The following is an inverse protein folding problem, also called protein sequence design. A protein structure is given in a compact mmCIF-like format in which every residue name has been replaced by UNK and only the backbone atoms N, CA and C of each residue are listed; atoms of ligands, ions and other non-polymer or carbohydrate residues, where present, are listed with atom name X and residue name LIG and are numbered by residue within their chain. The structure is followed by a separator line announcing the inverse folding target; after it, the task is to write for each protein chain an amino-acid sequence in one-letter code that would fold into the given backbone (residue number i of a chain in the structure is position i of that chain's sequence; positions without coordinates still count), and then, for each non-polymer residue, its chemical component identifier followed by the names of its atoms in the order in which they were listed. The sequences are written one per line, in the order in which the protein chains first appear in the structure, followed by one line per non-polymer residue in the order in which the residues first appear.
data_IF_311195226033
#
_entry.id   IF_311195226033
#
_cell.length_a   1.000
_cell.length_b   1.000
_cell.length_c   1.000
_cell.angle_alpha   90.00
_cell.angle_beta   90.00
_cell.angle_gamma   90.00
#
_symmetry.space_group_name_H-M   'P 1'
#
loop_
_entity.id
_entity.type
_entity.pdbx_description
1 polymer ?
#
# COMPACT_ATOMS: atom_id res chain seq x y z
N UNK A 1 22.19 13.84 3.04
CA UNK A 1 21.30 14.49 4.12
C UNK A 1 19.69 14.85 3.71
N UNK A 2 19.18 14.76 5.50
CA UNK A 2 17.59 14.32 5.34
C UNK A 2 16.44 15.14 4.23
N UNK A 3 17.05 16.47 3.74
CA UNK A 3 16.22 17.28 3.16
C UNK A 3 16.21 16.78 1.62
N UNK A 4 17.10 16.12 1.11
CA UNK A 4 17.42 15.77 -0.57
C UNK A 4 17.33 14.72 -0.43
N UNK A 5 17.63 13.52 0.42
CA UNK A 5 17.03 11.60 0.12
C UNK A 5 16.30 11.30 -0.35
N UNK A 6 15.46 12.62 -0.98
CA UNK A 6 13.99 11.82 -1.72
C UNK A 6 14.35 12.73 -3.22
N UNK A 7 15.14 13.37 -3.61
CA UNK A 7 15.83 13.40 -5.04
C UNK A 7 16.03 12.25 -5.83
N UNK A 8 16.01 11.52 -6.35
CA UNK A 8 16.22 10.59 -6.94
C UNK A 8 17.89 11.05 -7.78
N UNK A 9 19.41 9.93 -8.05
CA UNK A 9 20.48 10.93 -8.24
C UNK A 9 20.61 9.67 -8.90
N UNK A 10 20.76 10.40 -10.56
CA UNK A 10 21.76 9.10 -11.49
C UNK A 10 23.02 9.81 -11.62
N UNK A 11 23.84 9.02 -11.59
CA UNK A 11 25.53 9.36 -12.06
C UNK A 11 25.61 9.36 -13.16
N UNK A 12 26.54 10.12 -13.72
CA UNK A 12 26.66 10.11 -15.50
C UNK A 12 28.66 9.62 -15.37
N UNK A 13 29.01 8.87 -15.58
CA UNK A 13 30.49 8.65 -15.34
C UNK A 13 31.43 8.12 -16.88
N UNK A 14 32.28 7.93 -16.79
CA UNK A 14 33.40 7.50 -18.28
C UNK A 14 33.83 6.54 -17.63
N UNK A 15 33.53 5.89 -16.26
CA UNK A 15 34.01 4.71 -15.62
C UNK A 15 32.76 3.36 -16.61
N UNK A 16 33.41 2.58 -17.05
CA UNK A 16 32.54 1.47 -17.58
C UNK A 16 32.52 0.25 -16.70
N UNK A 17 33.24 0.05 -16.18
CA UNK A 17 33.67 -1.15 -15.49
C UNK A 17 32.29 -1.76 -14.32
N UNK A 18 32.07 -2.70 -14.56
CA UNK A 18 31.11 -3.27 -13.49
C UNK A 18 31.27 -3.07 -12.03
N UNK A 19 31.93 -3.21 -11.99
CA UNK A 19 32.83 -2.55 -10.10
C UNK A 19 32.37 -1.19 -9.94
N UNK A 20 32.41 -0.27 -10.72
CA UNK A 20 32.21 1.61 -10.67
C UNK A 20 31.27 1.40 -10.45
N UNK A 21 29.76 1.10 -11.15
CA UNK A 21 28.57 1.09 -11.25
C UNK A 21 27.66 0.47 -10.05
N UNK A 22 28.84 -0.95 -9.47
CA UNK A 22 28.10 -1.34 -8.12
C UNK A 22 28.04 -0.18 -7.22
N UNK A 23 29.50 0.06 -7.13
CA UNK A 23 29.75 0.99 -5.83
C UNK A 23 29.22 2.30 -6.15
N UNK A 24 28.30 2.81 -7.30
CA UNK A 24 27.62 4.00 -7.18
C UNK A 24 25.80 3.67 -6.62
N UNK A 25 25.86 2.64 -7.46
CA UNK A 25 24.60 2.39 -6.47
C UNK A 25 24.37 1.82 -5.10
N UNK A 26 25.08 1.35 -4.82
CA UNK A 26 26.04 1.13 -3.13
C UNK A 26 26.28 2.59 -2.51
N UNK A 27 26.67 3.87 -3.27
CA UNK A 27 26.76 5.02 -2.36
C UNK A 27 25.47 5.31 -2.34
N UNK A 28 24.18 4.98 -2.99
CA UNK A 28 22.86 5.71 -2.93
C UNK A 28 22.37 6.28 -3.84
N UNK A 29 22.98 6.09 -4.67
CA UNK A 29 22.84 6.61 -6.30
C UNK A 29 21.66 6.07 -6.75
N UNK A 30 20.62 6.33 -7.33
CA UNK A 30 19.17 5.61 -7.69
C UNK A 30 19.45 5.65 -9.31
N UNK A 31 20.54 5.41 -10.13
CA UNK A 31 21.01 5.16 -11.19
C UNK A 31 22.24 5.55 -11.78
N UNK A 32 22.69 4.97 -12.87
CA UNK A 32 24.28 5.38 -13.53
C UNK A 32 23.70 5.59 -15.26
N UNK A 33 25.02 6.62 -15.66
CA UNK A 33 25.01 6.05 -17.21
C UNK A 33 26.45 6.40 -17.71
N UNK A 34 26.99 5.35 -18.85
CA UNK A 34 28.33 5.36 -18.61
C UNK A 34 27.94 6.40 -20.22
N UNK A 35 29.09 7.42 -19.96
CA UNK A 35 29.39 7.70 -21.07
C UNK A 35 30.37 7.27 -22.24
N UNK A 36 29.79 7.50 -23.86
CA UNK A 36 28.82 8.33 -24.26
C UNK A 36 27.80 8.00 -23.87
N UNK A 37 26.82 8.73 -23.22
CA UNK A 37 25.23 9.01 -22.85
C UNK A 37 24.69 8.65 -24.21
N UNK A 38 23.50 7.69 -23.93
CA UNK A 38 22.36 7.56 -25.24
C UNK A 38 21.48 8.34 -24.91
N UNK A 39 21.01 9.23 -26.00
CA UNK A 39 19.66 10.33 -25.73
C UNK A 39 18.62 9.26 -24.58
N UNK A 40 18.41 8.37 -25.60
CA UNK A 40 17.39 7.24 -25.24
C UNK A 40 17.67 6.64 -23.68
N UNK A 41 19.05 6.64 -23.34
CA UNK A 41 18.59 5.86 -21.69
C UNK A 41 18.43 6.75 -21.08
N UNK A 42 19.19 8.00 -21.42
CA UNK A 42 18.90 9.48 -20.32
C UNK A 42 17.49 9.90 -20.57
N UNK A 43 17.15 9.47 -21.34
CA UNK A 43 15.21 10.13 -21.35
C UNK A 43 14.53 8.93 -20.77
N UNK A 44 15.18 7.67 -20.94
CA UNK A 44 14.60 6.70 -20.22
C UNK A 44 14.79 6.54 -18.96
N UNK A 45 15.76 7.06 -18.05
CA UNK A 45 16.36 6.83 -16.67
C UNK A 45 15.73 7.83 -16.02
N UNK A 46 15.76 9.37 -16.69
CA UNK A 46 14.80 10.59 -16.12
C UNK A 46 13.54 10.49 -16.29
N UNK A 47 12.07 9.77 -16.62
CA UNK A 47 11.09 9.22 -16.96
C UNK A 47 10.82 8.67 -16.08
N UNK A 48 11.76 7.95 -15.69
CA UNK A 48 11.51 6.62 -14.79
C UNK A 48 11.32 7.24 -13.54
N UNK A 49 12.26 7.70 -12.75
CA UNK A 49 13.17 8.88 -11.62
C UNK A 49 12.09 9.61 -11.92
N UNK A 50 11.47 10.14 -12.16
CA UNK A 50 10.59 11.58 -12.28
C UNK A 50 9.19 11.30 -11.42
N UNK A 51 9.08 10.06 -12.31
CA UNK A 51 7.28 9.45 -12.36
C UNK A 51 7.91 9.31 -10.83
N UNK A 52 8.43 7.80 -9.75
CA UNK A 52 9.04 7.77 -8.83
C UNK A 52 8.60 8.61 -8.25
N UNK A 53 9.31 9.88 -8.26
CA UNK A 53 9.48 11.02 -7.25
C UNK A 53 8.05 11.75 -7.22
N UNK A 54 7.25 12.09 -8.23
CA UNK A 54 6.03 12.66 -7.72
C UNK A 54 5.31 11.67 -7.51
N UNK A 55 5.09 10.50 -7.67
CA UNK A 55 4.31 9.72 -6.57
C UNK A 55 4.48 9.63 -5.41
N UNK A 56 5.91 9.54 -5.04
CA UNK A 56 6.41 9.57 -3.63
C UNK A 56 6.03 10.97 -2.54
N UNK A 57 6.45 12.47 -3.45
CA UNK A 57 6.31 13.72 -3.35
C UNK A 57 4.64 13.88 -2.91
N UNK A 58 3.47 13.10 -3.71
CA UNK A 58 2.28 13.14 -3.41
C UNK A 58 2.40 12.19 -2.27
N UNK A 59 2.64 11.06 -1.84
CA UNK A 59 2.22 10.13 -0.67
C UNK A 59 2.92 11.04 0.65
N UNK A 60 3.89 11.58 0.21
CA UNK A 60 4.89 12.61 1.42
C UNK A 60 3.88 13.64 1.88
N UNK A 61 3.38 14.67 1.04
CA UNK A 61 2.51 15.65 1.07
C UNK A 61 1.20 15.04 1.89
N UNK A 62 0.39 14.11 1.13
CA UNK A 62 -0.61 13.42 2.04
C UNK A 62 -0.28 13.11 3.23
N UNK A 63 0.72 12.53 3.49
CA UNK A 63 1.47 11.99 5.01
C UNK A 63 1.65 13.20 5.90
N UNK A 64 2.46 14.45 5.46
CA UNK A 64 2.70 15.35 6.08
C UNK A 64 1.16 16.60 6.75
N UNK A 65 0.41 16.45 5.72
CA UNK A 65 -1.37 16.89 6.21
C UNK A 65 -1.88 16.31 7.72
N UNK A 66 -1.63 15.09 7.46
CA UNK A 66 -1.74 14.37 8.58
C UNK A 66 -1.09 13.81 9.98
N UNK A 67 -0.49 15.11 10.19
CA UNK A 67 0.28 15.25 11.07
C UNK A 67 0.86 14.09 12.27
N UNK A 68 2.50 14.15 12.03
CA UNK A 68 2.96 13.72 13.48
C UNK A 68 3.63 12.58 14.08
N UNK A 69 2.83 11.42 13.57
CA UNK A 69 2.99 9.82 13.57
C UNK A 69 3.84 9.01 13.10
N UNK A 70 4.15 9.36 11.98
CA UNK A 70 4.64 7.82 10.57
C UNK A 70 5.95 8.49 10.08
N UNK A 71 6.07 9.32 9.77
CA UNK A 71 7.21 10.06 8.76
C UNK A 71 8.56 9.53 9.08
N UNK A 72 8.75 9.89 10.43
CA UNK A 72 10.09 10.00 10.87
C UNK A 72 10.40 8.42 11.09
N UNK A 73 9.06 7.32 11.25
CA UNK A 73 9.84 5.72 10.89
C UNK A 73 9.77 5.24 10.15
N UNK A 74 9.49 5.90 9.06
CA UNK A 74 9.61 5.04 7.87
C UNK A 74 10.71 5.68 7.10
N UNK A 75 11.16 7.58 7.37
CA UNK A 75 12.49 7.90 6.83
C UNK A 75 13.09 7.05 7.52
N UNK A 76 13.85 6.60 8.91
CA UNK A 76 14.86 5.57 9.55
C UNK A 76 14.71 4.29 8.71
N UNK A 77 13.65 3.81 8.54
CA UNK A 77 14.05 2.20 8.38
C UNK A 77 13.96 2.41 6.72
N UNK A 78 13.94 3.01 5.57
CA UNK A 78 14.23 3.35 4.22
C UNK A 78 15.72 3.63 4.32
N UNK A 79 16.42 4.45 5.38
CA UNK A 79 17.80 4.11 5.83
C UNK A 79 18.83 2.94 5.87
N UNK A 80 17.91 2.14 6.59
CA UNK A 80 18.14 0.70 7.05
C UNK A 80 17.83 -0.57 6.44
N UNK A 81 16.47 -0.08 4.70
CA UNK A 81 16.65 -1.06 4.38
C UNK A 81 17.90 -1.30 3.66
N UNK A 82 18.16 -2.50 3.27
CA UNK A 82 18.85 -3.04 2.09
C UNK A 82 18.50 -4.04 0.58
N UNK A 83 17.07 -3.79 0.46
CA UNK A 83 16.19 -4.42 -0.17
C UNK A 83 16.92 -5.96 -0.78
N UNK A 84 17.14 -6.64 0.30
CA UNK A 84 17.16 -7.87 0.59
C UNK A 84 16.01 -8.98 1.07
N UNK A 85 16.09 -10.33 0.35
CA UNK A 85 14.73 -11.11 0.84
C UNK A 85 14.07 -10.74 0.35
N UNK A 86 13.57 -10.15 -0.97
CA UNK A 86 12.50 -9.72 -1.72
C UNK A 86 12.01 -11.23 -2.70
N UNK A 87 10.55 -11.00 -2.95
CA UNK A 87 10.15 -12.19 -3.68
C UNK A 87 10.37 -11.47 -5.38
N UNK A 88 10.79 -12.27 -6.01
CA UNK A 88 11.20 -11.78 -7.24
C UNK A 88 10.27 -12.83 -8.17
N UNK A 89 9.72 -12.83 -9.24
CA UNK A 89 9.05 -13.45 -10.15
C UNK A 89 9.88 -13.09 -11.35
N UNK A 90 10.55 -14.50 -12.29
CA UNK A 90 11.57 -14.27 -13.25
C UNK A 90 10.55 -14.82 -14.97
N UNK A 91 9.94 -13.70 -15.33
CA UNK A 91 8.83 -14.09 -16.75
C UNK A 91 10.08 -14.32 -17.90
N UNK A 92 10.56 -15.56 -18.46
CA UNK A 92 11.51 -15.48 -19.81
C UNK A 92 11.37 -17.03 -20.63
N UNK A 93 11.16 -17.23 -21.13
CA UNK A 93 10.98 -18.70 -21.43
C UNK A 93 12.11 -18.95 -22.31
N UNK A 94 13.17 -18.56 -22.70
CA UNK A 94 14.68 -19.28 -22.52
C UNK A 94 15.00 -20.09 -21.53
N UNK A 95 15.13 -21.62 -21.31
CA UNK A 95 15.76 -22.34 -19.79
C UNK A 95 17.01 -22.05 -19.37
N UNK A 96 18.04 -21.71 -20.13
CA UNK A 96 19.25 -20.96 -19.86
C UNK A 96 19.34 -19.91 -19.18
N UNK A 97 18.32 -18.92 -19.71
CA UNK A 97 18.39 -17.54 -18.75
C UNK A 97 17.64 -17.46 -17.57
N UNK A 98 16.69 -18.13 -17.83
CA UNK A 98 15.58 -17.93 -16.27
C UNK A 98 16.71 -18.63 -15.36
N UNK A 99 16.93 -20.17 -15.67
CA UNK A 99 17.82 -20.84 -14.70
C UNK A 99 19.45 -19.55 -14.28
N UNK A 100 19.72 -19.15 -15.12
CA UNK A 100 21.26 -18.65 -14.86
C UNK A 100 20.78 -16.97 -13.71
N UNK A 101 19.49 -16.37 -14.35
CA UNK A 101 18.99 -15.10 -13.78
C UNK A 101 18.87 -15.77 -11.78
N UNK A 102 18.20 -17.23 -11.89
CA UNK A 102 17.80 -17.57 -10.72
C UNK A 102 18.55 -17.88 -10.00
N UNK A 103 19.65 -18.31 -10.45
CA UNK A 103 20.81 -18.96 -9.45
C UNK A 103 21.57 -17.46 -8.97
N UNK A 104 21.47 -16.86 -10.12
CA UNK A 104 22.36 -15.42 -9.32
C UNK A 104 21.64 -15.14 -8.41
N UNK A 105 20.11 -14.47 -8.30
CA UNK A 105 19.53 -14.06 -7.17
C UNK A 105 19.42 -14.63 -6.16
N UNK A 106 19.59 -15.83 -5.81
CA UNK A 106 18.90 -16.95 -4.85
C UNK A 106 19.54 -16.88 -3.57
N UNK A 107 20.61 -16.53 -3.64
CA UNK A 107 21.57 -15.34 -2.18
C UNK A 107 21.12 -14.74 -1.29
N UNK A 108 20.14 -13.89 -2.59
CA UNK A 108 19.63 -12.46 -1.51
C UNK A 108 18.11 -12.58 -1.90
N UNK A 109 17.49 -13.26 -2.37
CA UNK A 109 15.87 -13.05 -3.00
C UNK A 109 14.94 -14.25 -2.79
N UNK A 110 14.46 -14.59 -2.55
CA UNK A 110 13.15 -15.42 -2.93
C UNK A 110 13.02 -15.29 -4.33
N UNK A 111 12.86 -16.31 -5.09
CA UNK A 111 13.13 -16.26 -6.16
C UNK A 111 11.89 -17.66 -7.29
N UNK A 112 10.50 -17.18 -8.05
CA UNK A 112 9.86 -17.93 -8.62
C UNK A 112 9.84 -18.02 -10.01
N UNK A 113 10.08 -18.57 -11.05
CA UNK A 113 10.35 -18.53 -12.07
C UNK A 113 9.05 -19.26 -12.36
N UNK A 114 8.33 -18.22 -13.91
CA UNK A 114 7.43 -18.86 -15.24
C UNK A 114 7.92 -18.42 -16.72
N UNK A 115 7.83 -19.41 -17.16
CA UNK A 115 8.10 -19.63 -18.30
C UNK A 115 6.97 -19.48 -19.14
N UNK A 116 6.12 -19.58 -19.29
CA UNK A 116 4.63 -19.31 -19.51
C UNK A 116 4.20 -17.78 -19.25
N UNK A 117 3.85 -17.08 -20.65
CA UNK A 117 3.45 -15.43 -19.82
C UNK A 117 2.07 -15.36 -19.37
N UNK A 118 1.33 -16.36 -20.04
CA UNK A 118 -0.02 -16.45 -19.60
C UNK A 118 -0.76 -16.74 -18.34
N UNK A 119 0.57 -17.97 -17.79
CA UNK A 119 0.32 -18.25 -16.32
C UNK A 119 1.23 -17.40 -15.33
N UNK A 120 2.35 -16.39 -15.92
CA UNK A 120 3.07 -15.37 -15.11
C UNK A 120 2.30 -14.53 -14.70
N UNK A 121 0.95 -13.79 -15.95
CA UNK A 121 -0.07 -12.85 -15.31
C UNK A 121 -1.46 -13.39 -14.32
N UNK A 122 -1.38 -14.63 -14.30
CA UNK A 122 -2.35 -15.24 -13.09
C UNK A 122 -1.46 -15.26 -11.65
N UNK A 123 0.05 -15.97 -11.53
CA UNK A 123 0.84 -16.04 -11.03
C UNK A 123 1.31 -15.09 -9.86
N UNK A 124 1.50 -13.54 -10.84
CA UNK A 124 1.48 -12.67 -10.48
C UNK A 124 0.91 -11.74 -9.36
N UNK A 125 -0.51 -11.73 -9.85
CA UNK A 125 -1.73 -11.53 -9.57
C UNK A 125 -1.77 -11.97 -7.91
N UNK A 126 -1.73 -13.22 -7.51
CA UNK A 126 -1.80 -14.30 -6.93
C UNK A 126 -0.81 -14.27 -5.51
N UNK A 127 0.63 -13.86 -6.35
CA UNK A 127 1.90 -13.97 -5.55
C UNK A 127 2.35 -12.71 -5.09
N UNK A 128 2.70 -12.63 -3.43
CA UNK A 128 2.87 -10.78 -3.50
C UNK A 128 4.35 -10.78 -3.95
N UNK A 129 4.55 -10.24 -5.04
CA UNK A 129 5.92 -10.10 -5.71
C UNK A 129 5.97 -9.01 -5.57
N UNK A 130 7.65 -8.05 -4.86
CA UNK A 130 8.08 -7.34 -5.13
C UNK A 130 8.55 -6.53 -6.09
N UNK A 131 8.94 -8.01 -6.84
CA UNK A 131 9.82 -7.10 -8.61
C UNK A 131 9.06 -8.61 -9.42
N UNK A 132 8.85 -8.03 -10.27
CA UNK A 132 9.05 -9.05 -11.87
C UNK A 132 9.84 -8.12 -13.01
N UNK A 133 10.93 -9.48 -12.70
CA UNK A 133 11.13 -9.47 -13.82
C UNK A 133 11.28 -10.07 -15.06
N UNK A 134 11.17 -9.37 -16.86
CA UNK A 134 10.41 -9.90 -17.73
C UNK A 134 11.23 -9.75 -18.79
N UNK A 135 11.11 -10.66 -19.82
CA UNK A 135 12.32 -10.63 -21.03
C UNK A 135 11.20 -10.32 -21.92
N UNK A 136 11.45 -8.82 -22.55
CA UNK A 136 11.06 -8.42 -23.98
C UNK A 136 10.94 -9.53 -25.12
N UNK A 137 12.00 -10.17 -24.76
CA UNK A 137 12.41 -11.09 -26.45
C UNK A 137 11.68 -12.50 -26.23
N UNK A 138 10.42 -12.94 -25.58
CA UNK A 138 9.31 -13.84 -25.59
C UNK A 138 9.32 -14.37 -26.80
N UNK A 139 10.03 -15.44 -27.23
CA UNK A 139 9.46 -16.18 -28.66
C UNK A 139 7.87 -16.49 -29.06
N UNK A 140 7.18 -16.68 -28.11
CA UNK A 140 5.87 -16.79 -28.43
C UNK A 140 5.15 -15.75 -27.79
N UNK A 141 5.33 -14.78 -27.25
CA UNK A 141 4.98 -14.07 -26.46
C UNK A 141 5.18 -12.52 -27.15
N UNK A 142 4.35 -11.29 -27.09
CA UNK A 142 5.38 -9.90 -26.86
C UNK A 142 5.51 -9.43 -25.39
N UNK A 143 6.51 -9.63 -24.78
CA UNK A 143 6.83 -9.03 -23.74
C UNK A 143 6.47 -7.36 -23.25
N UNK A 144 5.99 -6.54 -24.17
CA UNK A 144 5.67 -5.65 -23.82
C UNK A 144 4.01 -6.03 -23.56
N UNK A 145 3.42 -6.77 -24.54
CA UNK A 145 1.67 -6.52 -23.95
C UNK A 145 1.65 -7.17 -22.52
N UNK A 146 1.94 -8.19 -22.43
CA UNK A 146 2.89 -8.37 -20.14
C UNK A 146 3.02 -7.30 -19.86
N UNK A 147 3.84 -6.69 -20.03
CA UNK A 147 4.30 -5.33 -19.31
C UNK A 147 2.71 -4.67 -19.42
N UNK A 148 1.73 -4.28 -20.01
CA UNK A 148 1.21 -3.91 -20.50
C UNK A 148 -0.43 -4.48 -19.45
N UNK A 149 -0.52 -5.80 -19.72
CA UNK A 149 -1.13 -6.15 -19.15
C UNK A 149 -0.75 -6.13 -17.20
N UNK A 150 0.21 -6.52 -17.26
CA UNK A 150 0.56 -6.55 -15.53
C UNK A 150 0.19 -5.01 -14.66
N UNK A 151 0.46 -4.13 -16.13
CA UNK A 151 0.07 -2.58 -15.23
C UNK A 151 -1.74 -1.97 -15.57
N UNK A 152 -2.25 -3.00 -15.90
CA UNK A 152 -3.30 -2.81 -15.99
C UNK A 152 -5.00 -3.66 -15.02
N UNK A 153 -3.75 -4.37 -14.16
CA UNK A 153 -4.52 -5.47 -13.07
C UNK A 153 -3.95 -4.37 -11.88
N UNK A 154 -5.16 -4.35 -10.71
CA UNK A 154 -5.09 -3.73 -9.28
C UNK A 154 -3.67 -4.21 -8.33
N UNK A 155 -3.84 -5.41 -8.48
CA UNK A 155 -2.79 -6.43 -8.23
C UNK A 155 -1.25 -6.16 -7.97
N UNK A 156 -1.40 -5.77 -9.21
CA UNK A 156 0.25 -6.07 -9.92
C UNK A 156 0.71 -4.41 -10.44
N UNK A 157 -0.12 -3.50 -10.93
CA UNK A 157 -0.01 -2.30 -11.51
C UNK A 157 1.13 -1.13 -10.58
N UNK A 158 1.61 -1.66 -9.65
CA UNK A 158 2.26 -1.16 -8.84
C UNK A 158 3.14 -1.88 -8.34
N UNK A 159 3.67 -3.18 -8.70
CA UNK A 159 4.97 -4.04 -8.65
C UNK A 159 5.57 -3.72 -9.69
N UNK A 160 7.51 -3.62 -9.36
CA UNK A 160 8.49 -2.85 -10.03
C UNK A 160 8.39 -3.83 -11.12
N UNK A 161 8.69 -3.20 -12.32
CA UNK A 161 8.78 -4.39 -13.82
C UNK A 161 10.83 -3.94 -14.39
N UNK A 162 11.21 -4.96 -14.09
CA UNK A 162 12.74 -4.71 -14.54
C UNK A 162 12.41 -5.83 -16.00
N UNK A 163 12.73 -4.70 -17.03
CA UNK A 163 12.75 -5.58 -18.33
C UNK A 163 14.49 -6.28 -19.02
N UNK A 164 14.03 -7.18 -19.51
CA UNK A 164 15.65 -7.51 -20.22
C UNK A 164 15.44 -7.38 -21.56
N UNK A 165 16.69 -6.49 -21.85
CA UNK A 165 16.34 -6.59 -23.39
C UNK A 165 17.40 -6.95 -23.99
N UNK A 166 17.46 -6.91 -25.33
CA UNK A 166 18.48 -7.38 -26.67
C UNK A 166 19.41 -6.19 -26.76
N UNK A 167 20.71 -6.27 -27.00
CA UNK A 167 21.19 -4.37 -27.29
C UNK A 167 20.79 -3.27 -28.48
N UNK A 168 20.23 -3.90 -29.26
CA UNK A 168 19.68 -3.53 -30.40
C UNK A 168 18.32 -3.66 -30.55
N UNK A 169 17.39 -3.41 -29.36
CA UNK A 169 16.00 -3.34 -29.32
C UNK A 169 15.75 -2.26 -28.67
N UNK A 170 16.37 -1.02 -29.04
CA UNK A 170 15.80 0.17 -28.50
C UNK A 170 14.59 0.83 -28.69
N UNK A 171 13.87 0.31 -29.80
CA UNK A 171 12.52 0.98 -30.17
C UNK A 171 11.68 -0.27 -29.23
N UNK A 172 11.66 -1.34 -28.60
CA UNK A 172 10.96 -1.67 -28.21
C UNK A 172 11.11 -1.52 -26.59
N UNK A 173 12.59 -1.02 -26.02
CA UNK A 173 12.89 -0.96 -24.86
C UNK A 173 12.15 0.68 -24.43
N UNK A 174 12.09 1.32 -25.89
CA UNK A 174 11.50 3.41 -25.47
C UNK A 174 9.80 2.73 -25.18
N UNK A 175 9.07 1.86 -26.19
CA UNK A 175 7.91 1.70 -26.09
C UNK A 175 7.23 1.14 -24.56
N UNK A 176 8.56 0.26 -24.11
CA UNK A 176 8.36 -0.32 -22.52
C UNK A 176 8.09 0.58 -21.27
N UNK A 177 9.72 1.90 -21.81
CA UNK A 177 9.17 2.85 -20.72
C UNK A 177 8.15 3.48 -20.75
N UNK A 178 7.42 4.02 -21.82
CA UNK A 178 6.04 4.35 -22.03
C UNK A 178 5.05 3.72 -21.43
N UNK A 179 4.73 2.40 -21.56
CA UNK A 179 4.29 1.65 -20.34
C UNK A 179 4.33 1.68 -19.14
N UNK A 180 5.43 1.76 -18.77
CA UNK A 180 5.63 2.04 -17.11
C UNK A 180 6.53 0.86 -16.85
N UNK A 181 7.67 0.34 -17.32
CA UNK A 181 8.25 -0.46 -17.32
C UNK A 181 9.56 0.83 -16.18
N UNK A 182 9.78 -0.11 -15.03
CA UNK A 182 10.05 0.67 -13.84
C UNK A 182 12.25 1.23 -14.50
N UNK A 183 12.69 -0.21 -15.04
CA UNK A 183 14.34 -0.48 -15.21
C UNK A 183 14.19 -1.31 -16.26
N UNK A 184 15.57 -1.60 -16.77
CA UNK A 184 15.91 -2.94 -17.58
C UNK A 184 17.30 -2.77 -17.97
N UNK A 185 17.83 -4.39 -17.87
CA UNK A 185 19.17 -5.28 -18.27
C UNK A 185 19.24 -5.43 -20.09
N UNK A 186 20.48 -4.93 -20.51
CA UNK A 186 21.09 -5.12 -21.53
C UNK A 186 21.43 -6.33 -21.58
N UNK A 187 21.27 -7.28 -22.54
CA UNK A 187 22.15 -8.38 -22.94
C UNK A 187 23.47 -8.09 -23.19
N UNK A 188 24.41 -9.58 -22.54
CA UNK A 188 24.39 -10.31 -21.59
C UNK A 188 24.43 -9.87 -20.01
N UNK A 189 23.86 -10.17 -19.44
CA UNK A 189 23.32 -9.46 -18.10
C UNK A 189 24.64 -9.94 -16.92
N UNK A 190 24.65 -8.83 -16.50
CA UNK A 190 26.05 -8.98 -15.79
C UNK A 190 25.46 -9.11 -14.41
N UNK A 191 25.90 -10.10 -13.62
CA UNK A 191 25.43 -10.60 -11.77
C UNK A 191 25.78 -9.21 -10.72
N UNK A 192 26.39 -8.15 -10.85
CA UNK A 192 26.56 -7.71 -9.80
C UNK A 192 25.82 -6.48 -10.19
N UNK A 193 25.84 -6.04 -11.66
CA UNK A 193 24.26 -4.51 -11.90
C UNK A 193 22.90 -5.37 -11.81
N UNK A 194 22.77 -7.16 -12.22
CA UNK A 194 21.33 -7.83 -11.56
C UNK A 194 21.12 -7.80 -10.63
N UNK A 195 21.98 -7.69 -9.11
CA UNK A 195 22.02 -7.49 -7.85
C UNK A 195 21.43 -5.94 -7.31
N UNK A 196 22.24 -4.93 -7.95
CA UNK A 196 22.28 -3.87 -7.89
C UNK A 196 21.03 -2.76 -7.95
N UNK A 197 20.20 -3.66 -9.33
CA UNK A 197 18.90 -3.05 -9.85
C UNK A 197 17.80 -4.06 -9.14
N UNK A 198 18.12 -5.16 -9.30
CA UNK A 198 16.63 -5.68 -8.19
C UNK A 198 16.90 -5.40 -6.76
N UNK A 199 17.89 -5.13 -5.70
CA UNK A 199 17.92 -4.87 -4.65
C UNK A 199 17.05 -2.94 -4.52
N UNK A 200 17.96 -2.04 -5.55
CA UNK A 200 17.06 -0.64 -5.75
C UNK A 200 15.87 -0.79 -5.76
N UNK A 201 15.00 -1.81 -7.03
CA UNK A 201 13.37 -1.88 -7.11
C UNK A 201 12.83 -2.47 -5.90
N UNK A 202 13.24 -3.46 -5.05
CA UNK A 202 13.05 -4.18 -3.72
C UNK A 202 12.80 -3.08 -3.11
N UNK A 203 13.66 -2.01 -3.16
CA UNK A 203 14.07 -1.14 -1.33
C UNK A 203 12.95 -0.09 -1.93
N UNK A 204 12.75 0.58 -3.19
CA UNK A 204 11.79 1.28 -3.70
C UNK A 204 9.95 0.79 -3.50
N UNK A 205 10.07 -0.40 -3.76
CA UNK A 205 8.89 -0.69 -3.42
C UNK A 205 8.33 -1.14 -1.91
N UNK A 206 8.81 -1.38 -1.09
CA UNK A 206 9.07 -1.48 0.11
C UNK A 206 8.78 0.04 0.87
N UNK A 207 9.52 0.92 0.58
CA UNK A 207 9.44 2.29 0.93
C UNK A 207 8.16 3.15 0.58
N UNK A 208 7.54 2.75 -1.13
CA UNK A 208 6.40 3.39 -1.58
C UNK A 208 5.33 2.56 -0.91
N UNK A 209 5.20 1.60 -0.39
CA UNK A 209 4.08 0.34 0.33
C UNK A 209 4.25 1.16 1.56
N UNK A 210 5.50 1.19 2.42
CA UNK A 210 5.16 1.73 4.15
C UNK A 210 4.46 3.42 4.15
N UNK A 211 4.66 4.07 2.86
CA UNK A 211 4.47 5.75 2.66
C UNK A 211 2.66 5.46 2.20
N UNK A 212 2.15 4.59 1.98
CA UNK A 212 0.95 4.17 1.44
C UNK A 212 0.27 3.89 2.46
N UNK A 213 0.66 2.88 3.47
CA UNK A 213 0.03 2.07 4.70
C UNK A 213 0.08 3.12 5.87
N UNK A 214 1.00 4.65 5.62
CA UNK A 214 1.06 5.41 7.02
C UNK A 214 -0.14 6.37 6.29
N UNK A 215 -0.02 6.88 5.29
CA UNK A 215 -0.47 7.42 4.54
C UNK A 215 -2.88 6.96 5.26
N UNK A 216 -2.87 5.77 4.96
CA UNK A 216 -4.08 5.06 5.07
C UNK A 216 -4.25 4.66 6.80
N UNK A 217 -3.10 4.21 7.61
CA UNK A 217 -3.41 4.78 8.83
C UNK A 217 -3.74 6.37 9.40
N UNK A 218 -3.36 7.18 8.90
CA UNK A 218 -2.93 8.37 9.18
C UNK A 218 -4.45 8.80 8.73
N UNK A 219 -5.42 8.35 8.05
CA UNK A 219 -6.88 8.62 7.00
C UNK A 219 -7.99 7.70 8.56
N UNK A 220 -7.33 6.49 8.89
CA UNK A 220 -8.38 5.75 9.47
C UNK A 220 -7.73 6.48 10.93
N UNK A 221 -7.36 6.80 11.76
CA UNK A 221 -7.17 7.91 12.94
C UNK A 221 -7.75 8.74 12.87
N UNK A 222 -7.67 9.35 11.73
CA UNK A 222 -8.57 10.55 11.30
C UNK A 222 -10.14 10.47 11.43
N UNK A 223 -10.52 9.69 11.02
CA UNK A 223 -12.31 9.19 10.95
C UNK A 223 -12.52 8.10 12.24
N UNK A 224 -11.62 7.73 13.25
CA UNK A 224 -12.43 5.97 13.65
C UNK A 224 -11.92 6.99 15.61
N UNK A 225 -12.61 6.27 16.52
CA UNK A 225 -12.06 6.41 17.43
C UNK A 225 -11.09 5.11 18.15
N UNK A 226 -10.49 6.46 18.85
CA UNK A 226 -8.42 4.96 18.92
C UNK A 226 -9.33 4.08 19.98
N UNK A 227 -10.41 3.56 20.45
CA UNK A 227 -10.52 2.69 21.50
C UNK A 227 -11.78 1.89 21.30
N UNK A 228 -12.66 2.03 20.16
CA UNK A 228 -13.47 1.75 19.85
C UNK A 228 -13.86 0.83 18.30
N UNK A 229 -12.48 1.73 17.74
CA UNK A 229 -12.63 0.93 16.19
C UNK A 229 -14.23 1.75 15.42
N UNK A 230 -14.87 2.53 16.18
CA UNK A 230 -16.37 3.06 15.59
C UNK A 230 -15.87 4.57 14.88
N UNK A 231 -16.32 4.93 13.96
CA UNK A 231 -16.38 6.39 13.31
C UNK A 231 -16.22 6.85 14.91
N UNK A 232 -15.52 8.41 14.87
CA UNK A 232 -15.02 8.91 15.75
C UNK A 232 -16.51 10.47 15.44
N UNK A 233 -16.97 11.54 16.28
CA UNK A 233 -17.72 12.14 15.96
C UNK A 233 -17.42 13.73 15.32
N UNK A 234 -15.89 13.53 14.87
CA UNK A 234 -15.98 14.36 13.32
C UNK A 234 -16.07 14.24 12.10
N UNK A 235 -15.55 12.70 12.23
CA UNK A 235 -16.88 12.08 10.92
C UNK A 235 -18.14 12.08 10.99
N UNK A 236 -18.46 11.80 12.33
CA UNK A 236 -19.76 11.58 12.10
C UNK A 236 -20.58 13.62 12.00
N UNK A 237 -20.00 14.26 12.18
CA UNK A 237 -20.64 15.47 11.65
C UNK A 237 -20.36 16.38 10.48
N UNK A 238 -19.03 15.39 9.57
CA UNK A 238 -18.45 15.82 8.27
C UNK A 238 -19.27 15.09 7.29
N UNK A 239 -20.40 13.91 7.82
CA UNK A 239 -20.94 12.87 6.82
C UNK A 239 -22.71 12.90 6.76
N UNK A 240 -23.11 13.23 8.18
CA UNK A 240 -24.24 13.35 8.59
C UNK A 240 -24.82 14.72 7.50
N UNK A 241 -24.06 16.00 7.39
CA UNK A 241 -24.64 16.83 6.54
C UNK A 241 -24.71 16.36 5.40
N UNK A 242 -24.19 15.11 4.59
CA UNK A 242 -24.46 14.95 3.30
C UNK A 242 -25.30 13.89 3.15
N UNK A 243 -25.72 12.68 4.20
CA UNK A 243 -26.80 12.21 4.30
C UNK A 243 -28.05 12.98 4.16
N UNK A 244 -27.95 13.62 5.30
CA UNK A 244 -29.27 14.46 5.32
C UNK A 244 -29.63 15.20 3.58
N UNK A 245 -28.77 15.73 3.11
CA UNK A 245 -28.79 16.59 1.57
C UNK A 245 -29.08 15.88 0.92
N UNK A 246 -28.70 14.15 0.74
CA UNK A 246 -29.00 13.02 0.47
C UNK A 246 -30.60 12.50 0.22
N UNK A 247 -31.09 12.37 1.67
CA UNK A 247 -32.38 11.90 2.12
C UNK A 247 -33.18 12.73 1.55
N UNK A 248 -32.99 14.52 1.40
CA UNK A 248 -33.82 15.43 0.97
C UNK A 248 -33.76 15.30 -0.46
N UNK A 249 -32.92 15.03 -0.95
CA UNK A 249 -33.04 15.15 -2.65
C UNK A 249 -33.69 13.60 -3.59
N UNK A 250 -33.49 12.94 -2.45
CA UNK A 250 -34.00 11.49 -2.88
C UNK A 250 -35.48 11.28 -2.31
N UNK A 251 -35.98 12.05 -1.30
CA UNK A 251 -36.85 11.95 -0.48
C UNK A 251 -37.63 10.85 -0.13
N UNK A 252 -36.19 10.32 0.34
CA UNK A 252 -35.83 9.35 1.36
C UNK A 252 -35.48 9.49 2.78
N UNK A 253 -36.07 8.28 3.53
CA UNK A 253 -36.23 8.90 5.28
C UNK A 253 -34.71 8.89 5.61
N UNK A 254 -34.36 9.57 6.80
CA UNK A 254 -33.16 9.11 7.37
C UNK A 254 -33.75 8.99 8.90
N UNK A 255 -32.95 8.17 9.45
CA UNK A 255 -33.12 7.87 11.38
C UNK A 255 -31.95 7.80 11.78
N UNK A 256 -31.75 8.68 12.82
CA UNK A 256 -30.63 8.62 14.21
C UNK A 256 -31.35 8.39 15.20
N UNK A 257 -30.18 7.49 15.30
CA UNK A 257 -30.27 6.51 17.07
C UNK A 257 -29.26 7.55 17.43
N UNK A 258 -29.55 7.72 18.95
CA UNK A 258 -28.41 8.22 20.28
C UNK A 258 -28.60 7.24 21.09
N UNK A 259 -27.56 6.67 21.19
CA UNK A 259 -27.38 5.37 22.76
C UNK A 259 -26.19 6.15 23.52
N UNK A 260 -26.56 5.72 24.89
CA UNK A 260 -25.94 5.92 26.10
C UNK A 260 -26.01 5.00 27.11
N UNK A 261 -24.73 4.80 27.34
CA UNK A 261 -24.46 3.45 28.60
C UNK A 261 -25.05 3.59 29.83
N UNK A 262 -25.87 2.98 30.58
CA UNK A 262 -26.34 3.29 31.79
C UNK A 262 -25.31 3.08 32.94
N UNK A 263 -25.30 4.03 33.66
CA UNK A 263 -24.85 3.69 34.86
C UNK A 263 -22.96 3.81 34.38
N UNK A 264 -22.60 4.35 33.63
CA UNK A 264 -21.09 3.88 32.86
C UNK A 264 -20.27 4.43 34.18
N UNK A 265 -20.60 5.91 34.56
CA UNK A 265 -19.57 6.67 35.73
C UNK A 265 -19.48 5.16 36.43
N UNK A 266 -20.47 4.62 37.53
CA UNK A 266 -20.83 3.52 38.39
C UNK A 266 -19.91 2.40 38.21
N UNK A 267 -19.78 1.89 36.81
CA UNK A 267 -18.88 0.70 36.09
C UNK A 267 -17.22 1.29 36.50
N UNK A 268 -16.88 3.09 35.90
CA UNK A 268 -15.68 3.16 36.18
C UNK A 268 -15.11 3.41 37.62
N UNK A 269 -15.94 3.84 38.67
CA UNK A 269 -16.16 4.27 39.92
C UNK A 269 -15.78 2.32 40.64
N UNK A 270 -16.32 1.73 40.59
CA UNK A 270 -16.53 0.42 40.93
C UNK A 270 -15.37 -0.17 40.62
N UNK A 271 -15.26 -0.45 39.38
CA UNK A 271 -14.01 -1.38 38.68
C UNK A 271 -12.84 -1.03 38.05
N UNK A 272 -12.75 0.28 37.65
CA UNK A 272 -11.65 1.03 37.40
C UNK A 272 -11.70 1.40 35.62
N UNK A 273 -11.08 2.49 35.27
CA UNK A 273 -10.51 2.76 34.03
C UNK A 273 -10.68 1.52 32.83
N UNK A 274 -9.92 0.83 33.13
CA UNK A 274 -9.55 -0.31 32.24
C UNK A 274 -10.78 -1.36 32.03
N UNK A 275 -11.68 -1.44 33.05
CA UNK A 275 -12.65 -2.06 32.92
C UNK A 275 -14.21 -1.23 32.05
N UNK A 276 -14.08 -0.31 32.32
CA UNK A 276 -15.19 0.41 31.54
C UNK A 276 -14.47 0.92 29.80
N UNK A 277 -13.11 0.41 29.57
CA UNK A 277 -12.32 0.59 27.98
C UNK A 277 -12.83 -0.63 27.88
N UNK A 278 -13.14 -1.94 28.45
CA UNK A 278 -13.57 -3.14 27.82
C UNK A 278 -15.53 -3.02 27.64
N UNK A 279 -15.76 -2.51 28.38
CA UNK A 279 -17.13 -2.29 28.49
C UNK A 279 -17.70 -1.37 26.85
N UNK A 280 -16.57 -0.59 26.85
CA UNK A 280 -16.90 0.57 25.58
C UNK A 280 -16.20 0.06 24.50
N UNK A 281 -15.56 -1.06 24.20
CA UNK A 281 -15.08 -1.83 22.96
C UNK A 281 -15.80 -2.88 22.59
N UNK A 282 -16.69 -3.50 23.74
CA UNK A 282 -17.74 -4.68 23.48
C UNK A 282 -19.12 -4.19 23.54
N UNK A 283 -19.36 -3.34 24.09
CA UNK A 283 -20.63 -2.14 23.23
C UNK A 283 -20.43 -1.59 21.81
N UNK A 284 -19.27 -1.38 21.41
CA UNK A 284 -19.22 -0.96 20.47
C UNK A 284 -19.21 -2.35 19.03
N UNK A 285 -18.60 -3.34 19.52
CA UNK A 285 -18.47 -4.78 19.06
C UNK A 285 -20.52 -4.89 18.66
N UNK A 286 -21.23 -4.89 19.58
CA UNK A 286 -22.46 -5.46 19.55
C UNK A 286 -23.51 -4.27 18.37
N UNK A 287 -22.76 -3.16 18.94
CA UNK A 287 -23.46 -2.34 18.17
C UNK A 287 -22.99 -2.25 16.33
N UNK A 288 -22.09 -2.46 16.24
CA UNK A 288 -21.49 -3.13 14.42
C UNK A 288 -22.35 -4.19 14.26
N UNK A 289 -22.17 -5.53 15.03
CA UNK A 289 -23.29 -6.14 14.68
C UNK A 289 -24.52 -6.68 14.67
N UNK A 290 -24.73 -5.76 14.92
CA UNK A 290 -26.42 -5.12 14.71
C UNK A 290 -26.91 -4.15 13.85
N UNK A 291 -26.27 -4.19 13.67
CA UNK A 291 -26.93 -2.62 12.48
C UNK A 291 -26.34 -3.18 10.86
N UNK A 292 -26.58 -3.02 9.65
CA UNK A 292 -26.19 -2.80 8.17
C UNK A 292 -24.98 -2.12 7.77
N UNK A 293 -24.55 -2.90 6.95
CA UNK A 293 -23.32 -2.47 6.24
C UNK A 293 -23.19 -0.94 5.73
N UNK A 294 -24.65 -0.51 5.38
CA UNK A 294 -25.10 1.07 5.26
C UNK A 294 -25.19 2.21 6.30
N UNK A 295 -25.26 1.31 7.37
CA UNK A 295 -25.76 2.35 8.57
C UNK A 295 -24.41 2.77 9.10
N UNK A 296 -24.00 3.76 9.74
CA UNK A 296 -23.00 4.62 10.16
C UNK A 296 -23.17 4.38 11.40
N UNK A 297 -22.13 4.10 12.53
CA UNK A 297 -22.30 3.83 13.93
C UNK A 297 -20.79 4.60 14.35
N UNK A 298 -21.27 5.79 15.06
CA UNK A 298 -20.35 6.60 15.79
C UNK A 298 -20.12 6.56 17.48
N UNK A 299 -18.85 6.92 17.47
CA UNK A 299 -18.50 7.38 18.87
C UNK A 299 -18.04 8.69 19.14
N UNK A 300 -19.75 9.03 20.19
CA UNK A 300 -19.51 11.01 20.15
C UNK A 300 -18.64 11.60 21.39
N UNK A 301 -18.11 10.56 22.29
CA UNK A 301 -17.13 10.68 23.38
C UNK A 301 -17.79 10.32 24.80
N UNK A 302 -16.63 9.23 25.64
CA UNK A 302 -17.44 8.65 26.57
C UNK A 302 -18.09 7.73 26.68
N UNK A 303 -19.19 7.90 27.46
CA UNK A 303 -20.26 6.63 26.67
C UNK A 303 -21.42 6.62 25.50
N UNK A 304 -21.37 7.65 25.09
CA UNK A 304 -22.38 8.33 24.00
C UNK A 304 -21.80 7.37 22.61
N UNK A 305 -22.63 7.07 22.14
CA UNK A 305 -23.10 6.72 19.88
C UNK A 305 -23.96 6.97 19.55
N UNK A 306 -23.75 7.78 18.60
CA UNK A 306 -25.06 7.83 17.31
C UNK A 306 -24.69 6.49 15.84
N UNK A 307 -26.48 5.88 15.82
CA UNK A 307 -26.18 4.90 14.82
C UNK A 307 -27.26 6.16 13.41
N UNK A 308 -26.38 6.37 12.83
CA UNK A 308 -27.44 7.39 11.40
C UNK A 308 -27.78 5.86 10.56
N UNK A 309 -29.09 5.45 10.09
CA UNK A 309 -29.73 5.09 9.56
C UNK A 309 -30.22 5.77 7.80
N UNK A 310 -29.37 5.40 6.80
CA UNK A 310 -30.32 5.84 5.63
C UNK A 310 -31.62 4.78 5.27
N UNK A 311 -32.46 6.08 4.43
CA UNK A 311 -33.29 4.91 3.67
C UNK A 311 -33.93 4.22 5.61
N UNK A 312 -34.19 4.87 6.26
CA UNK A 312 -35.14 4.29 7.15
C UNK A 312 -36.02 5.02 8.24
N UNK A 313 -37.22 4.80 8.45
CA UNK A 313 -38.46 5.24 8.84
C UNK A 313 -38.60 5.22 10.60
N UNK A 314 -39.16 6.36 10.85
CA UNK A 314 -39.11 6.36 12.42
C UNK A 314 -39.69 4.66 12.85
N UNK A 315 -40.64 3.72 12.45
CA UNK A 315 -41.09 2.28 13.03
C UNK A 315 -39.89 1.82 13.03
N UNK A 316 -39.28 1.27 11.96
CA UNK A 316 -38.16 0.31 11.47
C UNK A 316 -36.79 1.15 12.58
N UNK A 317 -36.86 2.23 13.02
CA UNK A 317 -35.52 2.57 13.79
C UNK A 317 -35.80 2.30 15.31
N UNK A 318 -37.19 2.57 15.23
CA UNK A 318 -38.00 1.83 16.74
C UNK A 318 -38.00 0.47 16.99
N UNK A 319 -37.87 -0.15 16.08
CA UNK A 319 -37.47 -1.69 16.03
C UNK A 319 -35.82 -1.83 16.01
N UNK A 320 -35.42 -1.42 15.58
CA UNK A 320 -33.78 -1.48 15.26
C UNK A 320 -33.17 -1.42 17.26
N UNK A 321 -33.51 -0.06 17.37
CA UNK A 321 -33.15 0.37 18.36
C UNK A 321 -33.52 -0.62 20.05
N UNK A 322 -34.81 -1.00 19.34
CA UNK A 322 -35.51 -2.35 21.01
C UNK A 322 -34.60 -3.26 20.48
N UNK A 323 -34.32 -4.07 19.25
CA UNK A 323 -33.45 -5.23 18.89
C UNK A 323 -31.91 -4.50 19.63
N UNK A 324 -31.34 -3.55 19.29
CA UNK A 324 -30.17 -3.36 20.06
C UNK A 324 -30.04 -3.35 21.09
N UNK A 325 -30.73 -2.66 22.01
CA UNK A 325 -30.88 -2.39 23.42
C UNK A 325 -30.99 -4.17 24.29
N UNK A 326 -32.04 -4.69 23.66
CA UNK A 326 -31.87 -6.49 24.32
C UNK A 326 -30.90 -7.03 23.93
N UNK A 327 -30.19 -7.13 22.35
CA UNK A 327 -29.00 -7.81 22.69
C UNK A 327 -27.62 -7.26 23.25
N UNK A 328 -27.80 -5.75 23.46
CA UNK A 328 -26.46 -5.46 23.99
C UNK A 328 -26.36 -5.65 26.14
N UNK A 329 -28.13 -5.95 26.40
CA UNK A 329 -28.55 -6.37 27.78
C UNK A 329 -28.70 -8.03 28.10
N UNK A 330 -28.87 -9.00 26.78
CA UNK A 330 -28.76 -10.08 26.83
C UNK A 330 -27.59 -10.90 27.24
N UNK A 331 -26.43 -10.53 27.34
CA UNK A 331 -25.50 -10.99 27.54
C UNK A 331 -24.25 -10.43 28.52
N UNK A 332 -23.61 -10.93 29.63
CA UNK A 332 -22.45 -10.21 30.28
C UNK A 332 -21.64 -9.92 29.50
N UNK A 333 -20.92 -8.22 29.57
CA UNK A 333 -19.70 -8.02 29.15
C UNK A 333 -18.48 -8.69 29.22
N UNK A 334 -17.55 -9.56 28.91
CA UNK A 334 -16.42 -10.04 29.16
C UNK A 334 -15.43 -8.61 29.48
N UNK A 335 -15.31 -9.21 30.74
CA UNK A 335 -14.10 -7.81 31.65
C UNK A 335 -12.52 -8.90 31.34
N UNK A 336 -11.81 -8.60 30.82
CA UNK A 336 -11.02 -9.02 31.37
C UNK A 336 -10.18 -8.41 32.66
N UNK A 337 -10.14 -9.40 33.72
CA UNK A 337 -9.76 -8.94 34.84
C UNK A 337 -8.22 -8.89 35.01
N UNK A 338 -8.02 -7.40 35.28
CA UNK A 338 -6.26 -6.56 34.94
C UNK A 338 -5.39 -7.66 35.66
N UNK A 339 -4.05 -7.95 34.61
CA UNK A 339 -3.22 -8.63 35.23
C UNK A 339 -2.48 -7.71 35.85
N UNK A 340 -2.51 -7.49 37.25
CA UNK A 340 -1.54 -7.25 38.32
C UNK A 340 -0.22 -7.68 38.04
#
# INVERSE_FOLDING_TARGET
NPATHHIPVVIVTALDQPSDRVQGLQAGADDFLTKPVSDIALIARVRSLTRLKMMTDELRMRAMTSREIGIESAEREAITEQGRNGRVLIVDDRKYSYERLASMLAADHVVDIEPDPAAALFRSAEGNYELIVVSLGLEKFDGLRLCSQLRSLDRTRNVPILALCEPDDNARLMRGLEIGINDYLLRPIDANELHARVRTQVKRKRYTERLRDNVQMSIEAAITDGLTGLHNRRYMESHLGKLVEQAGSRGKPLAVLVLDIDFFKSINDTHGHDCGDDVLREFAIRVRKSIRGIDLACRMGGEEFVVVMPETDMAVAATVAERLRRKIAAEPFPIEQGKK
#
